data_IF_512230407387
#
_entry.id   IF_512230407387
#
_cell.length_a   1.000
_cell.length_b   1.000
_cell.length_c   1.000
_cell.angle_alpha   90.00
_cell.angle_beta   90.00
_cell.angle_gamma   90.00
#
_symmetry.space_group_name_H-M   'P 1'
#
loop_
_entity.id
_entity.type
_entity.pdbx_description
1 polymer ?
#
# COMPACT_ATOMS: atom_id res chain seq x y z
N UNK A 1 11.85 24.95 -18.66
CA UNK A 1 12.06 24.50 -17.78
C UNK A 1 10.95 23.01 -16.98
N UNK A 2 11.29 21.38 -17.52
CA UNK A 2 10.52 20.77 -16.47
C UNK A 2 9.64 20.54 -15.77
N UNK A 3 8.29 20.03 -15.50
CA UNK A 3 7.74 20.22 -14.51
C UNK A 3 8.22 19.11 -13.52
N UNK A 4 7.94 19.50 -11.97
CA UNK A 4 8.69 18.45 -10.99
C UNK A 4 8.00 17.27 -11.58
N UNK A 5 9.08 15.96 -11.09
CA UNK A 5 8.31 14.64 -10.89
C UNK A 5 8.13 14.06 -9.60
N UNK A 6 7.54 13.85 -8.80
CA UNK A 6 7.12 13.17 -7.62
C UNK A 6 7.07 11.54 -7.64
N UNK A 7 7.32 10.96 -6.17
CA UNK A 7 8.26 11.81 -5.10
C UNK A 7 9.22 12.15 -5.49
N UNK A 8 10.78 13.15 -5.10
CA UNK A 8 11.97 13.46 -4.81
C UNK A 8 12.73 11.75 -5.32
N UNK A 9 14.15 12.09 -6.61
CA UNK A 9 14.82 11.16 -6.68
C UNK A 9 15.16 9.97 -5.40
N UNK A 10 15.28 10.36 -4.57
CA UNK A 10 16.19 9.87 -3.37
C UNK A 10 14.77 8.77 -2.67
N UNK A 11 13.40 9.10 -2.77
CA UNK A 11 12.73 8.54 -2.50
C UNK A 11 11.53 7.56 -3.09
N UNK A 12 11.98 7.64 -4.41
CA UNK A 12 11.54 6.78 -5.27
C UNK A 12 11.04 5.05 -5.05
N UNK A 13 12.24 4.53 -4.21
CA UNK A 13 11.78 3.31 -4.09
C UNK A 13 12.15 3.08 -2.60
N UNK A 14 11.81 4.18 -1.76
CA UNK A 14 11.47 3.98 0.31
C UNK A 14 11.01 2.73 0.23
N UNK A 15 9.72 2.31 -0.68
CA UNK A 15 9.09 1.28 -0.31
C UNK A 15 9.44 0.12 -0.19
N UNK A 16 10.84 -0.16 -1.08
CA UNK A 16 11.71 -1.40 -1.48
C UNK A 16 12.78 -1.52 -0.21
N UNK A 17 13.48 0.09 0.01
CA UNK A 17 13.90 0.13 1.00
C UNK A 17 14.03 -0.56 2.61
N UNK A 18 12.92 0.24 3.16
CA UNK A 18 12.15 0.21 4.42
C UNK A 18 11.80 -1.21 4.17
N UNK A 19 11.18 -2.10 3.24
CA UNK A 19 10.72 -3.37 3.34
C UNK A 19 11.22 -4.28 2.44
N UNK A 20 12.66 -4.15 2.62
CA UNK A 20 13.28 -5.75 2.04
C UNK A 20 12.33 -7.09 1.75
N UNK A 21 12.59 -7.49 0.43
CA UNK A 21 11.82 -8.88 0.42
C UNK A 21 12.26 -9.73 0.97
N UNK A 22 12.87 -10.16 2.06
CA UNK A 22 12.74 -10.85 3.19
C UNK A 22 11.60 -10.79 4.59
N UNK A 23 11.25 -9.35 4.93
CA UNK A 23 10.89 -9.04 5.77
C UNK A 23 9.15 -8.78 5.52
N UNK A 24 8.81 -8.77 4.53
CA UNK A 24 7.47 -8.71 4.04
C UNK A 24 6.30 -9.32 4.23
N UNK A 25 5.28 -8.77 5.11
CA UNK A 25 4.07 -9.98 5.42
C UNK A 25 3.37 -9.48 5.15
N UNK A 26 2.68 -7.91 4.77
CA UNK A 26 1.68 -7.71 4.22
C UNK A 26 2.24 -6.71 2.68
N UNK A 27 1.43 -6.83 1.62
CA UNK A 27 2.08 -5.90 0.35
C UNK A 27 0.41 -5.38 0.54
N UNK A 28 0.22 -3.78 0.47
CA UNK A 28 -0.73 -3.09 0.19
C UNK A 28 -0.50 -2.10 -1.11
N UNK A 29 -1.03 -2.20 -2.21
CA UNK A 29 -1.03 -1.68 -3.65
C UNK A 29 -1.93 -0.27 -3.77
N UNK A 30 -0.81 0.68 -3.58
CA UNK A 30 -1.74 2.08 -4.19
C UNK A 30 -1.24 1.84 -5.91
N UNK A 31 -2.39 3.31 -6.38
CA UNK A 31 -2.08 3.58 -7.64
C UNK A 31 -0.76 4.13 -7.92
N UNK A 32 -0.72 5.59 -8.03
CA UNK A 32 0.40 6.88 -8.36
C UNK A 32 0.70 7.43 -7.25
N UNK A 33 1.89 8.12 -7.38
CA UNK A 33 1.98 8.88 -6.30
C UNK A 33 0.87 10.10 -6.09
N UNK A 34 0.93 10.78 -5.14
CA UNK A 34 0.55 12.22 -4.72
C UNK A 34 0.87 13.16 -5.75
N UNK A 35 0.25 14.21 -6.70
CA UNK A 35 0.91 14.86 -7.35
C UNK A 35 1.14 16.24 -7.27
N UNK A 36 0.84 16.76 -5.77
CA UNK A 36 1.11 17.92 -5.08
C UNK A 36 2.07 17.94 -4.35
N UNK A 37 2.75 19.47 -4.52
CA UNK A 37 4.23 19.51 -3.76
C UNK A 37 4.24 18.83 -2.58
N UNK A 38 5.82 18.89 -1.75
CA UNK A 38 5.72 17.93 -0.74
C UNK A 38 5.23 16.38 -0.41
N UNK A 39 3.89 15.97 -1.03
CA UNK A 39 2.90 14.84 -1.11
C UNK A 39 3.30 13.38 -0.81
N UNK A 40 4.26 13.35 -1.84
CA UNK A 40 4.32 11.94 -1.94
C UNK A 40 5.70 11.82 -1.72
N UNK A 41 5.73 10.72 -0.88
CA UNK A 41 7.27 10.31 0.19
C UNK A 41 7.64 8.43 -0.27
N UNK A 42 7.26 7.96 -1.24
CA UNK A 42 7.70 6.74 -1.90
C UNK A 42 7.37 6.09 -0.85
N UNK A 43 5.87 5.72 -0.61
CA UNK A 43 5.18 4.85 0.49
C UNK A 43 3.63 5.27 -0.40
N UNK A 44 3.01 4.25 -0.83
CA UNK A 44 1.28 4.28 -1.04
C UNK A 44 0.64 4.92 0.12
N UNK A 45 -0.08 5.26 -0.46
CA UNK A 45 -1.26 6.29 0.64
C UNK A 45 -0.78 6.94 2.01
N UNK A 46 0.77 7.08 2.01
CA UNK A 46 1.41 8.33 2.54
C UNK A 46 1.68 9.06 2.22
N UNK A 47 2.13 10.63 3.60
CA UNK A 47 2.70 11.58 3.28
C UNK A 47 3.40 12.10 4.42
N UNK A 48 4.57 12.90 4.23
CA UNK A 48 5.40 13.33 4.95
C UNK A 48 4.36 14.07 6.43
N UNK A 49 5.71 13.63 7.79
CA UNK A 49 4.84 14.59 8.80
C UNK A 49 4.81 16.04 8.31
N UNK A 50 3.57 16.60 9.24
CA UNK A 50 3.61 18.19 9.07
C UNK A 50 2.37 18.79 7.18
N UNK A 51 2.44 17.02 6.71
CA UNK A 51 1.68 17.38 5.61
C UNK A 51 -0.12 16.33 5.90
N UNK A 52 -0.77 17.93 5.98
CA UNK A 52 -2.26 16.94 6.13
C UNK A 52 -2.75 15.60 5.51
N UNK A 53 -3.31 14.79 6.62
CA UNK A 53 -3.66 13.63 6.19
C UNK A 53 -4.60 13.91 4.80
N UNK A 54 -4.62 12.70 3.66
CA UNK A 54 -5.20 12.66 2.63
C UNK A 54 -6.54 12.27 2.81
N UNK A 55 -7.78 12.42 2.38
CA UNK A 55 -8.98 11.60 2.44
C UNK A 55 -9.10 10.23 2.11
N UNK A 56 -8.12 9.64 1.33
CA UNK A 56 -7.98 8.04 1.39
C UNK A 56 -7.60 7.31 3.11
N UNK A 57 -6.28 8.23 3.08
CA UNK A 57 -5.42 7.50 4.43
C UNK A 57 -6.33 8.11 5.44
N UNK A 58 -7.31 8.96 6.02
CA UNK A 58 -8.08 9.02 7.00
C UNK A 58 -9.08 8.17 6.92
N UNK A 59 -9.71 7.61 5.89
CA UNK A 59 -10.44 6.22 5.98
C UNK A 59 -9.79 5.31 6.31
N UNK A 60 -8.91 5.62 5.80
CA UNK A 60 -7.58 3.79 6.38
C UNK A 60 -7.72 3.73 7.73
N UNK A 61 -7.63 5.00 8.22
CA UNK A 61 -7.42 5.46 9.63
C UNK A 61 -8.82 4.83 10.54
N UNK A 62 -9.76 5.43 10.16
CA UNK A 62 -11.31 5.11 10.54
C UNK A 62 -11.15 3.24 10.20
N UNK A 63 -10.60 2.97 9.41
CA UNK A 63 -11.10 1.23 9.28
C UNK A 63 -10.13 1.10 10.63
N UNK A 64 -8.96 1.33 10.59
CA UNK A 64 -7.76 0.60 11.76
C UNK A 64 -8.55 0.95 13.02
N UNK A 65 -8.85 1.80 13.44
CA UNK A 65 -9.93 2.07 14.51
C UNK A 65 -11.06 1.25 15.06
N UNK A 66 -11.90 1.50 13.67
CA UNK A 66 -13.07 0.82 14.02
C UNK A 66 -12.32 -1.01 13.89
N UNK A 67 -11.64 -1.65 13.23
CA UNK A 67 -11.29 -2.72 13.41
C UNK A 67 -10.43 -3.31 14.51
N UNK A 68 -9.28 -2.20 14.93
CA UNK A 68 -8.56 -2.77 15.99
C UNK A 68 -8.41 -2.08 17.01
N UNK A 69 -9.50 -0.52 17.18
CA UNK A 69 -9.46 0.17 17.98
C UNK A 69 -8.36 0.87 18.27
N UNK A 70 -7.25 0.82 17.41
CA UNK A 70 -6.27 1.63 17.61
C UNK A 70 -6.35 3.08 17.08
N UNK A 71 -6.09 3.88 17.68
CA UNK A 71 -6.47 6.01 17.12
C UNK A 71 -5.78 6.22 16.49
N UNK A 72 -6.73 6.62 15.46
CA UNK A 72 -6.16 7.41 14.83
C UNK A 72 -5.12 8.69 14.33
N UNK A 73 -3.80 7.99 13.85
CA UNK A 73 -2.20 8.77 14.17
C UNK A 73 -2.60 9.96 13.89
N UNK A 74 -2.07 11.47 14.48
CA UNK A 74 -2.15 12.54 13.82
C UNK A 74 -1.55 12.74 12.53
N UNK A 75 -0.72 12.45 12.02
CA UNK A 75 0.27 12.15 11.21
C UNK A 75 -0.34 11.35 9.96
N UNK A 76 0.48 11.72 8.56
CA UNK A 76 0.40 10.32 7.77
C UNK A 76 1.44 9.96 7.29
N UNK A 77 2.24 10.05 8.00
CA UNK A 77 3.65 8.82 7.59
C UNK A 77 3.77 7.62 8.37
N UNK A 78 3.53 6.66 7.24
CA UNK A 78 3.57 5.20 7.18
C UNK A 78 4.66 4.42 7.26
N UNK A 79 5.72 4.78 7.96
CA UNK A 79 7.34 4.68 8.00
C UNK A 79 7.37 3.51 8.54
N UNK A 80 6.80 3.60 9.49
CA UNK A 80 7.10 2.33 10.50
C UNK A 80 6.14 1.12 10.14
N UNK A 81 4.91 1.42 9.47
CA UNK A 81 4.45 0.28 8.75
C UNK A 81 5.25 -0.56 8.17
N UNK A 82 5.80 0.04 7.41
CA UNK A 82 6.96 0.08 5.85
C UNK A 82 8.19 -0.90 6.67
N UNK A 83 9.00 -0.33 7.73
CA UNK A 83 9.89 -1.04 8.69
C UNK A 83 8.90 -2.36 9.46
N UNK A 84 7.73 -2.58 9.78
CA UNK A 84 7.46 -3.88 10.54
C UNK A 84 7.04 -4.40 9.37
N UNK A 85 7.56 -4.62 8.42
CA UNK A 85 6.87 -5.70 7.09
C UNK A 85 5.92 -5.40 6.11
N UNK A 86 5.19 -4.13 6.16
CA UNK A 86 4.26 -3.79 5.33
C UNK A 86 4.80 -2.73 3.91
N UNK A 87 4.25 -3.71 3.09
CA UNK A 87 4.90 -3.39 1.42
C UNK A 87 4.04 -2.05 0.66
N UNK A 88 4.05 -1.04 1.45
CA UNK A 88 3.66 0.22 0.74
C UNK A 88 3.88 0.49 -0.89
N UNK A 89 3.37 -0.57 -1.71
CA UNK A 89 3.93 -0.18 -3.39
C UNK A 89 2.83 0.14 -4.01
N UNK A 90 3.52 1.45 -4.73
CA UNK A 90 2.13 2.03 -5.41
C UNK A 90 2.37 1.20 -7.16
N UNK A 91 1.77 1.16 -8.32
CA UNK A 91 2.12 0.57 -8.94
C UNK A 91 2.67 1.30 -10.12
N UNK A 92 2.61 2.84 -10.00
CA UNK A 92 3.56 3.57 -11.24
C UNK A 92 4.64 4.38 -9.48
N UNK A 93 5.28 4.77 -10.31
CA UNK A 93 6.47 5.50 -8.72
C UNK A 93 6.74 6.43 -8.69
N UNK A 94 6.24 6.67 -10.21
CA UNK A 94 6.79 8.58 -10.23
C UNK A 94 5.54 9.16 -11.43
N UNK A 95 5.12 10.52 -10.97
CA UNK A 95 4.14 11.46 -11.40
C UNK A 95 4.55 13.08 -11.71
N UNK A 96 4.15 13.48 -12.68
CA UNK A 96 4.41 15.23 -13.19
C UNK A 96 3.63 15.59 -11.95
N UNK A 97 4.12 16.71 -11.97
CA UNK A 97 3.38 17.51 -10.64
C UNK A 97 2.62 18.28 -11.04
N UNK A 98 0.88 18.31 -10.21
CA UNK A 98 -0.26 18.53 -11.20
C UNK A 98 -0.71 18.08 -11.71
N UNK A 99 -0.29 16.52 -12.13
CA UNK A 99 -1.13 16.10 -13.56
C UNK A 99 -0.98 14.22 -13.30
N UNK A 100 -1.67 13.91 -12.32
CA UNK A 100 -2.55 12.52 -11.87
C UNK A 100 -2.13 11.85 -12.81
N UNK A 101 -1.87 10.28 -12.30
CA UNK A 101 -1.58 9.34 -13.88
C UNK A 101 -0.72 9.35 -14.67
N UNK A 102 -0.14 10.44 -14.86
CA UNK A 102 0.75 11.39 -16.22
C UNK A 102 2.03 10.31 -16.33
N UNK A 103 2.78 9.52 -15.38
CA UNK A 103 3.48 8.72 -16.00
C UNK A 103 3.23 7.15 -16.17
N UNK A 104 1.40 6.57 -16.02
CA UNK A 104 0.82 5.17 -16.22
C UNK A 104 0.95 5.06 -17.24
N UNK A 105 1.74 3.67 -17.50
CA UNK A 105 1.78 3.14 -18.81
C UNK A 105 3.39 3.47 -19.56
N UNK A 106 4.43 4.03 -18.44
CA UNK A 106 5.81 4.28 -19.04
C UNK A 106 6.98 3.49 -18.69
N UNK A 107 6.30 2.05 -17.97
CA UNK A 107 7.72 1.21 -17.48
C UNK A 107 7.47 0.68 -15.83
N UNK A 108 7.31 1.54 -15.23
CA UNK A 108 6.95 1.21 -14.06
C UNK A 108 6.18 -0.04 -13.27
N UNK A 109 5.21 0.31 -14.02
CA UNK A 109 4.20 -1.35 -13.84
C UNK A 109 4.71 -2.71 -14.14
N UNK A 110 5.93 -2.38 -15.20
CA UNK A 110 6.72 -3.93 -15.67
C UNK A 110 7.86 -3.68 -13.97
N UNK A 111 8.03 -3.13 -13.71
CA UNK A 111 8.94 -3.55 -12.28
C UNK A 111 8.50 -3.66 -10.93
N UNK A 112 7.39 -2.83 -10.68
CA UNK A 112 6.30 -3.13 -9.71
C UNK A 112 5.34 -4.20 -9.85
N UNK A 113 4.92 -5.22 -10.61
CA UNK A 113 4.78 -6.33 -11.24
C UNK A 113 5.39 -7.07 -10.67
N UNK A 114 6.88 -7.14 -11.17
CA UNK A 114 8.26 -7.81 -11.06
C UNK A 114 8.12 -7.82 -9.29
N UNK A 115 7.85 -6.81 -8.61
CA UNK A 115 8.28 -6.54 -7.05
C UNK A 115 7.35 -7.66 -6.27
N UNK A 116 6.05 -7.64 -6.92
CA UNK A 116 4.88 -8.14 -6.13
C UNK A 116 4.74 -9.73 -6.65
N UNK A 117 5.23 -10.27 -7.83
CA UNK A 117 5.34 -11.72 -8.01
C UNK A 117 6.85 -12.51 -7.16
N UNK A 118 7.85 -11.44 -6.93
CA UNK A 118 9.06 -12.05 -6.26
C UNK A 118 8.55 -12.42 -4.82
N UNK A 119 7.18 -11.46 -4.47
CA UNK A 119 6.71 -11.88 -2.75
C UNK A 119 6.00 -12.62 -3.12
N UNK A 120 4.87 -13.15 -3.88
CA UNK A 120 3.90 -14.20 -4.24
C UNK A 120 5.19 -15.23 -4.87
N UNK A 121 5.85 -15.37 -4.81
CA UNK A 121 6.83 -16.59 -5.38
C UNK A 121 7.76 -17.08 -4.35
N UNK A 122 7.44 -16.48 -3.06
CA UNK A 122 7.74 -17.00 -1.88
C UNK A 122 7.06 -18.15 -1.06
N UNK A 123 7.61 -19.31 -0.76
CA UNK A 123 7.22 -19.92 0.11
C UNK A 123 6.39 -19.62 1.29
N UNK A 124 7.07 -18.40 2.14
CA UNK A 124 6.47 -18.01 3.38
C UNK A 124 4.79 -16.89 2.64
N UNK A 125 3.69 -17.21 3.49
CA UNK A 125 2.45 -17.00 3.61
C UNK A 125 2.72 -15.25 3.79
N UNK A 126 2.13 -14.65 3.07
CA UNK A 126 2.18 -13.65 3.00
C UNK A 126 0.64 -12.91 2.51
N UNK A 127 0.42 -11.88 3.06
CA UNK A 127 -1.14 -11.00 3.05
C UNK A 127 -1.37 -9.81 1.88
N UNK A 128 -1.80 -10.17 0.71
CA UNK A 128 -2.11 -8.97 -0.34
C UNK A 128 -3.40 -8.21 0.04
N UNK A 129 -3.49 -6.64 0.15
CA UNK A 129 -4.26 -6.31 0.83
C UNK A 129 -4.37 -5.34 -0.60
N UNK A 130 -5.79 -5.76 -1.01
CA UNK A 130 -6.23 -5.16 -2.94
C UNK A 130 -7.66 -4.24 -2.79
N UNK A 131 -6.57 -3.08 -2.32
CA UNK A 131 -7.99 -1.81 -2.44
C UNK A 131 -8.82 -1.23 -3.44
N UNK A 132 -9.44 -1.52 -4.03
CA UNK A 132 -10.04 -0.93 -5.51
C UNK A 132 -9.86 -1.50 -6.93
N UNK A 133 -10.61 -1.59 -7.67
CA UNK A 133 -10.53 -2.52 -8.94
C UNK A 133 -9.21 -2.48 -10.05
N UNK A 134 -8.55 -1.26 -9.49
CA UNK A 134 -6.71 -1.18 -10.10
C UNK A 134 -6.23 -2.45 -9.33
N UNK A 135 -6.04 -1.95 -7.97
CA UNK A 135 -4.75 -3.45 -7.34
C UNK A 135 -5.13 -4.99 -7.19
N UNK A 136 -6.47 -4.55 -7.46
CA UNK A 136 -6.88 -6.41 -7.88
C UNK A 136 -6.70 -6.91 -9.37
N UNK A 137 -7.07 -6.04 -10.64
CA UNK A 137 -6.71 -5.82 -11.67
C UNK A 137 -5.03 -6.48 -11.78
N UNK A 138 -4.39 -5.55 -11.61
CA UNK A 138 -2.80 -5.86 -11.20
C UNK A 138 -2.86 -7.39 -10.66
N UNK A 139 -3.29 -8.27 -9.42
CA UNK A 139 -3.40 -8.79 -8.62
C UNK A 139 -3.91 -9.92 -9.78
N UNK A 140 -4.78 -10.05 -10.45
CA UNK A 140 -5.37 -11.23 -11.30
C UNK A 140 -4.25 -11.44 -12.15
N UNK A 141 -3.07 -10.75 -12.60
CA UNK A 141 -1.72 -10.96 -13.96
C UNK A 141 -0.62 -11.43 -13.28
N UNK A 142 -0.77 -11.26 -11.58
CA UNK A 142 0.82 -12.32 -10.63
C UNK A 142 0.32 -13.31 -10.71
N UNK A 143 1.04 -14.84 -11.30
CA UNK A 143 1.66 -15.63 -10.92
C UNK A 143 1.34 -16.39 -9.80
N UNK A 144 0.74 -17.40 -9.12
CA UNK A 144 1.20 -17.38 -7.91
C UNK A 144 0.47 -16.65 -6.60
N UNK A 145 0.22 -15.52 -7.07
CA UNK A 145 -0.94 -14.62 -5.87
C UNK A 145 -1.69 -15.34 -5.24
N UNK A 146 -2.88 -16.28 -5.95
CA UNK A 146 -3.74 -16.71 -5.51
C UNK A 146 -3.71 -18.43 -5.48
N UNK A 147 -2.64 -18.84 -5.42
CA UNK A 147 -2.17 -20.12 -5.45
C UNK A 147 -2.20 -21.03 -4.31
N UNK A 148 -3.05 -20.08 -3.09
CA UNK A 148 -3.53 -20.95 -1.87
C UNK A 148 -2.64 -20.82 -0.90
N UNK A 149 -1.25 -20.27 -1.12
CA UNK A 149 -0.43 -19.79 0.07
C UNK A 149 -0.32 -18.76 0.68
N UNK A 150 -1.28 -17.49 0.37
CA UNK A 150 -1.22 -16.33 0.52
C UNK A 150 -2.83 -15.85 0.76
N UNK A 151 -2.69 -15.20 1.41
CA UNK A 151 -3.90 -14.48 2.09
C UNK A 151 -4.23 -13.42 1.10
N UNK A 152 -5.40 -13.16 0.22
CA UNK A 152 -5.96 -12.08 -0.30
C UNK A 152 -7.12 -11.53 0.00
N UNK A 153 -6.99 -9.92 0.50
CA UNK A 153 -8.38 -9.60 1.32
C UNK A 153 -8.64 -8.47 0.07
N UNK A 154 -9.53 -8.60 -0.38
CA UNK A 154 -10.42 -7.29 -1.50
C UNK A 154 -11.68 -6.88 -1.09
N UNK A 155 -11.48 -5.55 -1.55
CA UNK A 155 -12.40 -4.41 -0.83
C UNK A 155 -12.52 -3.09 -1.96
N UNK A 156 -13.37 -2.63 -1.81
CA UNK A 156 -13.59 -1.50 -1.93
C UNK A 156 -12.48 -0.57 -2.08
N UNK A 157 -12.14 0.50 -2.97
CA UNK A 157 -10.99 1.96 -2.81
C UNK A 157 -11.34 2.49 -1.02
N UNK A 158 -10.13 2.86 -0.44
CA UNK A 158 -10.72 3.68 0.59
C UNK A 158 -11.14 5.39 -0.16
N UNK A 159 -11.16 5.66 -0.81
CA UNK A 159 -11.42 7.04 -1.43
C UNK A 159 -12.72 7.15 -0.95
N UNK A 160 -12.70 8.66 -0.48
CA UNK A 160 -14.59 8.73 0.01
C UNK A 160 -15.31 8.80 -1.05
N UNK A 161 -14.92 8.68 -2.50
CA UNK A 161 -16.10 8.12 -3.47
C UNK A 161 -16.74 6.69 -3.47
N UNK A 162 -15.77 6.21 -2.88
CA UNK A 162 -15.92 4.49 -2.82
C UNK A 162 -16.11 3.41 -1.27
N UNK A 163 -15.43 4.41 -0.24
CA UNK A 163 -15.24 3.86 1.00
C UNK A 163 -16.22 3.56 1.91
N UNK A 164 -17.94 4.05 1.11
CA UNK A 164 -19.09 3.50 1.81
C UNK A 164 -19.58 1.87 0.97
N UNK A 165 -19.22 1.92 0.26
CA UNK A 165 -19.42 0.71 -0.51
C UNK A 165 -18.97 -0.63 0.09
N UNK A 166 -18.06 -0.55 0.58
CA UNK A 166 -17.66 -2.09 1.67
C UNK A 166 -16.13 -1.60 2.00
N UNK A 167 -16.05 -0.88 2.07
CA UNK A 167 -14.29 -0.66 2.85
C UNK A 167 -14.72 -0.67 3.86
N UNK A 168 -14.88 0.19 4.91
CA UNK A 168 -15.61 0.45 6.04
C UNK A 168 -16.26 -0.75 6.09
N UNK A 169 -15.95 -1.80 7.61
CA UNK A 169 -16.28 -2.69 7.97
C UNK A 169 -15.80 -4.05 7.08
N UNK A 170 -14.46 -3.71 6.24
CA UNK A 170 -13.72 -5.15 6.04
C UNK A 170 -12.91 -5.67 6.55
N UNK A 171 -12.44 -5.03 7.69
CA UNK A 171 -11.70 -5.59 8.45
C UNK A 171 -10.18 -6.18 8.18
N UNK A 172 -9.48 -5.64 7.18
CA UNK A 172 -8.09 -5.60 6.52
C UNK A 172 -7.45 -6.12 7.52
N UNK A 173 -7.13 -5.56 8.53
CA UNK A 173 -5.94 -5.16 9.67
C UNK A 173 -5.90 -6.57 10.19
N UNK A 174 -7.37 -6.75 10.75
CA UNK A 174 -7.12 -8.19 11.81
C UNK A 174 -7.29 -9.17 10.91
N UNK A 175 -7.80 -8.92 10.16
CA UNK A 175 -7.92 -10.54 9.07
C UNK A 175 -6.53 -10.74 8.35
N UNK A 176 -5.66 -9.95 8.48
CA UNK A 176 -3.90 -10.02 7.91
C UNK A 176 -3.47 -10.60 9.11
N UNK A 177 -3.73 -9.81 10.33
CA UNK A 177 -2.88 -10.40 11.71
C UNK A 177 -3.48 -12.11 11.99
N UNK A 178 -4.74 -12.00 11.69
CA UNK A 178 -5.09 -13.54 12.27
C UNK A 178 -4.49 -14.70 10.99
N UNK A 179 -4.78 -13.85 9.78
CA UNK A 179 -4.22 -15.03 8.88
C UNK A 179 -2.41 -15.27 9.22
N UNK A 180 -1.57 -14.05 9.26
CA UNK A 180 -0.29 -14.36 9.52
C UNK A 180 0.16 -14.90 10.93
N UNK A 181 -1.09 -15.07 12.29
CA UNK A 181 -0.47 -15.87 13.07
C UNK A 181 -0.48 -16.96 13.25
N UNK A 182 -1.59 -17.64 12.23
CA UNK A 182 -2.17 -19.28 12.06
C UNK A 182 -1.63 -19.58 11.40
N UNK A 183 -0.41 -18.86 10.23
CA UNK A 183 0.85 -19.41 9.88
C UNK A 183 2.38 -19.63 10.59
N UNK A 184 1.93 -19.32 11.82
CA UNK A 184 3.18 -18.92 12.55
C UNK A 184 4.16 -17.80 12.01
N UNK A 185 3.69 -16.81 11.38
CA UNK A 185 4.14 -15.65 11.74
C UNK A 185 3.93 -14.73 12.55
N UNK A 186 4.69 -13.98 13.20
CA UNK A 186 4.44 -12.47 14.03
C UNK A 186 3.44 -11.62 13.22
N UNK A 187 2.13 -11.39 14.08
CA UNK A 187 1.44 -10.09 13.57
C UNK A 187 2.09 -8.68 13.11
N UNK A 188 1.54 -8.30 12.31
CA UNK A 188 1.47 -6.94 12.36
C UNK A 188 1.44 -5.68 13.32
N UNK A 189 2.26 -4.89 14.14
CA UNK A 189 1.67 -4.25 14.60
C UNK A 189 1.35 -2.69 13.91
N UNK A 190 0.49 -2.05 13.85
CA UNK A 190 -0.49 -1.66 12.94
C UNK A 190 -0.61 -0.11 13.34
N UNK A 191 0.19 0.06 14.56
CA UNK A 191 -0.10 1.86 15.55
C UNK A 191 1.42 2.61 14.38
N UNK A 192 0.74 3.94 14.50
CA UNK A 192 1.95 4.49 13.58
C UNK A 192 3.05 5.33 14.02
#
# INVERSE_FOLDING_TARGET
>A
AGKPVYPPQGCRLKALELTPLDSVKVVILGQDPYHGPGQAMGLSFAVPEGVKVPPSLANIYKELEADLGIACPAHGDLSAWARRGVLLLNNTLTVEGGKAASHAGRGWETVTDACVAAVAARAEPSVFILWGSHAQAKAKRIEGLRAGQHCVIESPHPSPLSAYRGFFGSRPFSRANAFLTEHGRAPVDWQG
#
